data_IF_919986604429
#
_entry.id   IF_919986604429
#
_cell.length_a   1.000
_cell.length_b   1.000
_cell.length_c   1.000
_cell.angle_alpha   90.00
_cell.angle_beta   90.00
_cell.angle_gamma   90.00
#
_symmetry.space_group_name_H-M   'P 1'
#
loop_
_entity.id
_entity.type
_entity.pdbx_description
1 polymer ?
#
# COMPACT_ATOMS: atom_id res chain seq x y z
N UNK A 1 -17.48 -18.32 73.84
CA UNK A 1 -15.90 -17.79 73.21
C UNK A 1 -16.21 -17.22 72.09
N UNK A 2 -15.68 -16.45 71.63
CA UNK A 2 -15.30 -15.74 70.15
C UNK A 2 -16.08 -14.12 70.50
N UNK A 3 -15.81 -13.32 70.42
CA UNK A 3 -14.81 -12.21 69.32
C UNK A 3 -15.57 -12.20 68.13
N UNK A 4 -15.82 -10.99 67.91
CA UNK A 4 -15.37 -9.80 67.64
C UNK A 4 -15.54 -9.08 66.11
N UNK A 5 -16.34 -8.25 66.03
CA UNK A 5 -15.84 -7.48 64.65
C UNK A 5 -16.31 -6.17 64.93
N UNK A 6 -15.13 -5.35 64.97
CA UNK A 6 -15.81 -3.77 64.95
C UNK A 6 -16.16 -3.45 63.29
N UNK A 7 -17.27 -2.31 62.82
CA UNK A 7 -17.25 -1.75 61.99
C UNK A 7 -16.65 -0.61 62.18
N UNK A 8 -15.29 0.08 61.20
CA UNK A 8 -14.67 1.22 61.21
C UNK A 8 -15.66 1.94 60.00
N UNK A 9 -16.50 2.92 60.30
CA UNK A 9 -16.53 3.90 58.74
C UNK A 9 -15.93 5.17 58.71
N UNK A 10 -14.68 5.45 58.05
CA UNK A 10 -14.44 6.45 57.54
C UNK A 10 -14.89 7.19 56.48
N UNK A 11 -15.47 8.37 56.96
CA UNK A 11 -16.18 9.50 55.84
C UNK A 11 -14.96 10.05 55.67
N UNK A 12 -15.04 10.90 53.94
CA UNK A 12 -14.90 12.28 53.81
C UNK A 12 -13.56 12.85 53.45
N UNK A 13 -13.00 13.39 52.20
CA UNK A 13 -12.39 14.41 51.83
C UNK A 13 -10.94 14.72 51.88
N UNK A 14 -10.62 14.22 50.39
CA UNK A 14 -9.34 14.94 50.08
C UNK A 14 -9.08 15.47 48.82
N UNK A 15 -8.75 17.15 48.82
CA UNK A 15 -9.28 18.28 47.17
C UNK A 15 -8.79 17.76 46.22
N UNK A 16 -9.69 18.66 45.84
CA UNK A 16 -9.74 18.99 44.00
C UNK A 16 -8.42 19.45 43.62
N UNK A 17 -8.16 18.55 42.41
CA UNK A 17 -6.91 18.90 41.72
C UNK A 17 -7.42 19.83 40.69
N UNK A 18 -7.28 20.73 40.80
CA UNK A 18 -7.25 21.62 39.52
C UNK A 18 -6.17 21.53 38.24
N UNK A 19 -6.58 21.33 37.18
CA UNK A 19 -5.38 21.07 35.91
C UNK A 19 -5.08 22.60 35.74
N UNK A 20 -3.77 22.84 36.14
CA UNK A 20 -3.24 23.66 35.68
C UNK A 20 -2.99 23.83 33.72
N UNK A 21 -3.35 24.42 33.03
CA UNK A 21 -3.03 24.59 31.97
C UNK A 21 -1.42 24.74 31.79
N UNK A 22 -0.82 23.86 31.08
CA UNK A 22 0.39 24.48 30.89
C UNK A 22 0.70 26.09 29.54
N UNK A 23 1.10 26.60 30.07
CA UNK A 23 1.15 27.95 29.61
C UNK A 23 2.15 28.16 28.36
N UNK A 24 1.62 27.99 26.96
CA UNK A 24 2.95 27.82 26.27
C UNK A 24 2.95 29.70 26.08
N UNK A 25 4.02 30.17 26.54
CA UNK A 25 4.75 31.09 26.42
C UNK A 25 6.09 31.48 26.32
N UNK A 26 7.17 31.45 25.35
CA UNK A 26 8.40 32.00 24.97
C UNK A 26 9.96 31.52 26.01
N UNK A 27 10.58 30.83 25.81
CA UNK A 27 11.87 30.65 26.53
C UNK A 27 12.50 30.61 24.45
N UNK A 28 12.93 31.85 23.56
CA UNK A 28 13.47 31.93 22.65
C UNK A 28 14.85 31.81 23.17
N UNK A 29 15.03 30.46 23.21
CA UNK A 29 16.98 29.77 23.26
C UNK A 29 17.67 29.95 22.14
N UNK A 30 17.72 30.97 22.06
CA UNK A 30 19.11 31.09 20.96
C UNK A 30 19.72 29.25 20.36
N UNK A 31 19.15 29.28 19.05
CA UNK A 31 19.40 28.97 17.87
C UNK A 31 20.76 28.27 17.99
N UNK A 32 21.67 26.99 18.75
CA UNK A 32 22.71 26.54 18.79
C UNK A 32 22.67 25.34 17.66
N UNK A 33 23.56 25.76 16.38
CA UNK A 33 23.48 25.00 15.21
C UNK A 33 23.60 23.55 15.11
N UNK A 34 22.90 22.63 15.71
CA UNK A 34 23.13 20.94 16.13
C UNK A 34 22.97 20.73 14.65
N UNK A 35 24.40 20.54 14.19
CA UNK A 35 24.74 19.85 12.65
C UNK A 35 23.23 18.43 12.67
N UNK A 36 22.78 18.25 12.19
CA UNK A 36 21.72 16.73 11.94
C UNK A 36 23.24 15.80 11.53
N UNK A 37 23.94 15.18 12.67
CA UNK A 37 24.14 13.38 12.33
C UNK A 37 23.13 12.69 11.85
N UNK A 38 23.26 12.87 10.39
CA UNK A 38 22.60 11.53 9.76
C UNK A 38 23.32 10.34 10.23
N UNK A 39 22.98 9.47 11.18
CA UNK A 39 23.15 7.93 11.41
C UNK A 39 22.18 7.15 11.04
N UNK A 40 21.93 7.46 9.76
CA UNK A 40 21.17 6.18 9.04
C UNK A 40 21.33 4.58 10.21
N UNK A 41 20.33 4.43 10.37
CA UNK A 41 20.32 2.99 11.26
C UNK A 41 21.22 1.98 10.64
N UNK A 42 21.73 1.79 11.12
CA UNK A 42 22.80 0.62 10.39
C UNK A 42 22.37 -0.26 9.83
N UNK A 43 21.78 -0.72 8.65
CA UNK A 43 21.86 -1.59 7.94
C UNK A 43 21.89 -2.98 8.37
N UNK A 44 21.88 -3.37 9.32
CA UNK A 44 22.25 -4.96 9.44
C UNK A 44 22.44 -5.73 8.33
N UNK A 45 23.45 -6.26 7.73
CA UNK A 45 23.84 -7.14 6.97
C UNK A 45 22.96 -8.27 7.23
N UNK A 46 21.61 -7.82 6.54
CA UNK A 46 20.74 -9.06 6.86
C UNK A 46 21.00 -10.18 5.84
N UNK A 47 20.51 -11.18 5.73
CA UNK A 47 20.87 -12.41 4.47
C UNK A 47 20.39 -12.39 3.72
N UNK A 48 21.43 -12.24 2.27
CA UNK A 48 21.07 -12.07 1.05
C UNK A 48 19.98 -12.83 0.38
N UNK A 49 18.84 -12.61 0.06
CA UNK A 49 17.77 -13.58 -0.42
C UNK A 49 18.33 -14.42 -1.42
N UNK A 50 17.50 -15.62 -1.36
CA UNK A 50 18.51 -16.43 -2.90
C UNK A 50 17.74 -15.94 -3.84
N UNK A 51 18.87 -15.62 -5.50
CA UNK A 51 18.38 -15.18 -6.51
C UNK A 51 17.10 -16.32 -7.15
N UNK A 52 16.12 -15.70 -7.11
CA UNK A 52 15.20 -16.86 -8.03
C UNK A 52 15.62 -16.57 -9.86
N UNK A 53 15.29 -17.27 -10.35
CA UNK A 53 16.13 -17.82 -11.78
C UNK A 53 14.73 -17.30 -12.69
N UNK A 54 14.13 -16.76 -12.53
CA UNK A 54 12.46 -16.09 -13.83
C UNK A 54 12.90 -14.33 -13.68
N UNK A 55 11.98 -14.01 -15.04
CA UNK A 55 12.07 -13.22 -15.87
C UNK A 55 11.66 -11.87 -14.77
N UNK A 56 12.69 -11.22 -14.48
CA UNK A 56 12.29 -9.73 -13.58
C UNK A 56 11.74 -8.64 -14.28
N UNK A 57 11.83 -8.93 -15.97
CA UNK A 57 11.62 -7.25 -16.49
C UNK A 57 10.68 -8.39 -17.86
N UNK A 58 10.06 -7.65 -18.77
CA UNK A 58 9.36 -8.22 -20.19
C UNK A 58 8.31 -7.55 -20.60
N UNK A 59 8.00 -8.49 -21.80
CA UNK A 59 6.37 -8.06 -22.08
C UNK A 59 5.26 -9.22 -21.90
N UNK A 60 4.53 -8.40 -21.67
CA UNK A 60 2.91 -9.34 -21.72
C UNK A 60 1.96 -8.99 -22.32
N UNK A 61 1.64 -10.18 -23.15
CA UNK A 61 0.62 -9.55 -24.09
C UNK A 61 -0.53 -9.46 -24.02
N UNK A 62 -1.30 -8.62 -23.99
CA UNK A 62 -2.36 -8.28 -23.56
C UNK A 62 -3.75 -9.29 -23.57
N UNK A 63 -3.64 -9.59 -24.74
CA UNK A 63 -4.46 -10.29 -24.85
C UNK A 63 -4.40 -12.12 -23.75
N UNK A 64 -3.28 -12.25 -23.33
CA UNK A 64 -2.79 -13.06 -22.48
C UNK A 64 -3.25 -12.66 -20.67
N UNK A 65 -3.15 -11.12 -20.83
CA UNK A 65 -3.56 -10.78 -19.40
C UNK A 65 -4.70 -10.59 -19.26
N UNK A 66 -5.38 -10.16 -20.62
CA UNK A 66 -7.14 -9.94 -20.38
C UNK A 66 -7.67 -11.50 -20.18
N UNK A 67 -7.04 -12.44 -20.71
CA UNK A 67 -8.09 -14.16 -20.60
C UNK A 67 -7.84 -14.48 -19.09
N UNK A 68 -6.68 -14.18 -18.34
CA UNK A 68 -5.99 -14.16 -17.25
C UNK A 68 -7.56 -13.42 -16.04
N UNK A 69 -7.29 -11.76 -16.29
CA UNK A 69 -8.42 -10.79 -15.60
C UNK A 69 -9.87 -11.84 -15.89
N UNK A 70 -10.09 -12.22 -16.99
CA UNK A 70 -11.44 -12.51 -16.91
C UNK A 70 -11.98 -13.58 -16.15
N UNK A 71 -10.95 -14.42 -15.95
CA UNK A 71 -11.41 -15.73 -15.15
C UNK A 71 -10.85 -15.42 -13.76
N UNK A 72 -10.96 -14.22 -12.88
CA UNK A 72 -11.80 -14.02 -11.86
C UNK A 72 -10.47 -13.88 -10.71
N UNK A 73 -10.36 -13.26 -10.36
CA UNK A 73 -9.07 -13.15 -9.24
C UNK A 73 -9.71 -14.58 -8.65
N UNK A 74 -10.30 -15.19 -7.88
CA UNK A 74 -10.75 -16.36 -7.43
C UNK A 74 -9.87 -17.27 -7.78
N UNK A 75 -9.86 -17.73 -9.56
CA UNK A 75 -9.46 -18.55 -10.01
C UNK A 75 -7.71 -18.43 -10.55
N UNK A 76 -7.24 -17.05 -10.13
CA UNK A 76 -5.65 -17.21 -10.09
C UNK A 76 -5.27 -17.44 -9.06
N UNK A 77 -5.49 -16.76 -7.64
CA UNK A 77 -5.29 -17.36 -6.35
C UNK A 77 -5.51 -18.58 -6.27
N UNK A 78 -6.30 -19.64 -6.66
CA UNK A 78 -5.91 -20.79 -6.42
C UNK A 78 -4.89 -21.80 -7.01
N UNK A 79 -3.79 -20.83 -7.77
CA UNK A 79 -2.79 -21.36 -8.39
C UNK A 79 -1.56 -21.11 -7.62
N UNK A 80 -1.83 -20.25 -6.03
CA UNK A 80 -0.56 -20.13 -5.38
C UNK A 80 -1.42 -20.56 -4.14
N UNK A 81 0.00 -20.33 -3.09
CA UNK A 81 -0.56 -20.33 -1.83
C UNK A 81 0.28 -19.28 -1.19
N UNK A 82 -0.99 -18.61 -0.58
CA UNK A 82 -0.48 -17.21 -0.02
C UNK A 82 -0.24 -17.18 1.83
N UNK A 83 0.23 -16.50 2.52
CA UNK A 83 0.28 -16.59 3.83
C UNK A 83 0.10 -14.90 4.46
N UNK A 84 -0.40 -14.53 5.24
CA UNK A 84 -0.35 -13.03 5.37
C UNK A 84 1.25 -13.32 6.31
N UNK A 85 1.86 -12.22 5.81
CA UNK A 85 3.05 -11.91 6.58
C UNK A 85 3.68 -10.46 7.33
N UNK A 86 3.36 -10.75 8.55
CA UNK A 86 3.56 -10.17 9.92
C UNK A 86 5.11 -9.79 10.56
N UNK A 87 5.04 -8.33 10.93
CA UNK A 87 6.30 -7.88 11.56
C UNK A 87 5.77 -7.08 13.03
N UNK A 88 6.18 -8.14 13.88
CA UNK A 88 5.46 -8.16 15.18
C UNK A 88 3.63 -7.89 14.83
N UNK A 89 3.06 -6.87 15.31
CA UNK A 89 1.60 -6.92 15.38
C UNK A 89 1.09 -6.12 14.19
N UNK A 90 2.24 -5.52 13.11
CA UNK A 90 1.99 -5.16 12.20
C UNK A 90 1.64 -6.00 10.96
N UNK A 91 0.59 -6.02 10.17
CA UNK A 91 0.98 -6.79 8.82
C UNK A 91 1.51 -5.99 7.94
N UNK A 92 2.46 -6.70 6.75
CA UNK A 92 3.79 -6.33 5.89
C UNK A 92 2.79 -6.30 4.52
N UNK A 93 2.24 -7.19 4.38
CA UNK A 93 2.02 -8.03 2.65
C UNK A 93 1.66 -9.61 2.70
N UNK A 94 1.78 -9.90 1.80
CA UNK A 94 1.33 -11.59 1.55
C UNK A 94 2.42 -12.27 0.64
N UNK A 95 2.77 -13.24 1.99
CA UNK A 95 4.11 -13.97 1.41
C UNK A 95 3.80 -15.07 1.04
N UNK A 96 4.59 -15.44 -0.44
CA UNK A 96 4.34 -16.64 -1.28
C UNK A 96 4.61 -17.73 -1.07
N UNK A 97 3.82 -18.74 -0.61
CA UNK A 97 4.50 -20.18 0.20
C UNK A 97 5.00 -20.98 -0.50
N UNK A 98 4.14 -21.14 -2.08
CA UNK A 98 4.09 -22.18 -3.19
C UNK A 98 3.61 -21.51 -4.56
N UNK A 99 4.29 -21.55 -5.35
CA UNK A 99 3.37 -22.31 -6.77
C UNK A 99 2.52 -23.72 -7.46
N UNK A 100 1.61 -23.51 -6.90
CA UNK A 100 0.53 -24.83 -7.27
C UNK A 100 0.28 -25.26 -8.51
N UNK A 101 0.00 -24.45 -9.39
CA UNK A 101 0.28 -24.09 -11.31
C UNK A 101 1.53 -24.20 -11.53
N UNK A 102 2.05 -25.46 -11.92
CA UNK A 102 3.13 -25.59 -12.58
C UNK A 102 3.67 -25.02 -14.27
N UNK A 103 2.20 -24.80 -14.29
CA UNK A 103 1.97 -24.14 -15.83
C UNK A 103 1.10 -22.81 -15.98
N UNK A 104 0.95 -22.01 -14.96
CA UNK A 104 0.41 -20.99 -14.63
C UNK A 104 1.43 -19.52 -15.34
N UNK A 105 0.02 -18.60 -15.52
CA UNK A 105 1.34 -17.47 -16.02
C UNK A 105 2.16 -16.89 -14.94
N UNK A 106 2.70 -17.59 -13.63
CA UNK A 106 3.90 -17.02 -12.63
C UNK A 106 5.38 -17.82 -13.67
N UNK A 107 4.68 -18.94 -14.16
CA UNK A 107 5.68 -19.77 -13.93
C UNK A 107 7.31 -19.09 -14.39
N UNK A 108 7.41 -18.34 -15.66
CA UNK A 108 8.47 -17.87 -16.16
C UNK A 108 9.26 -16.51 -15.43
N UNK A 109 8.02 -16.19 -14.20
CA UNK A 109 8.38 -15.00 -13.61
C UNK A 109 9.75 -15.32 -12.19
N UNK A 110 10.39 -14.03 -12.22
CA UNK A 110 11.15 -14.05 -11.18
C UNK A 110 10.44 -13.82 -9.27
N UNK A 111 9.29 -15.28 -9.18
CA UNK A 111 8.83 -15.44 -8.10
C UNK A 111 8.99 -16.66 -7.24
N UNK A 112 9.61 -16.53 -5.82
CA UNK A 112 10.06 -17.71 -5.43
C UNK A 112 9.46 -17.87 -3.66
N UNK A 113 9.59 -18.79 -3.30
CA UNK A 113 8.33 -18.98 -1.97
C UNK A 113 9.44 -18.29 -1.28
N UNK A 114 8.56 -17.52 -0.01
CA UNK A 114 9.24 -16.70 0.61
C UNK A 114 9.42 -15.20 0.20
N UNK A 115 8.92 -14.97 -0.96
CA UNK A 115 8.72 -13.46 -1.49
C UNK A 115 7.51 -13.13 -0.52
N UNK A 116 7.43 -11.52 -0.26
CA UNK A 116 6.60 -10.87 0.11
C UNK A 116 5.84 -9.70 -1.14
N UNK A 117 4.35 -9.96 -1.11
CA UNK A 117 3.88 -8.94 -2.37
C UNK A 117 3.38 -7.69 -1.42
N UNK A 118 3.94 -6.70 -1.64
CA UNK A 118 3.30 -5.09 -1.34
C UNK A 118 2.04 -4.83 -1.79
N UNK A 119 2.46 -4.47 -3.09
CA UNK A 119 1.85 -3.62 -3.79
C UNK A 119 2.07 -4.19 -5.62
N UNK A 120 0.93 -3.73 -6.53
CA UNK A 120 1.08 -3.44 -7.92
C UNK A 120 0.73 -2.48 -8.12
N UNK A 121 1.39 -1.34 -9.52
CA UNK A 121 1.02 -0.32 -10.13
C UNK A 121 1.03 0.45 -8.77
N UNK A 122 2.05 0.62 -7.53
CA UNK A 122 2.24 1.24 -6.80
C UNK A 122 0.87 1.61 -5.48
N UNK A 123 0.00 0.43 -5.99
CA UNK A 123 -1.70 0.41 -5.35
C UNK A 123 -0.96 -1.07 -4.09
N UNK A 124 -1.30 -0.17 -3.20
CA UNK A 124 -1.34 -1.50 -1.88
C UNK A 124 -2.35 -2.82 -2.02
N UNK A 125 -1.47 -3.80 -1.46
CA UNK A 125 -2.56 -5.40 -1.36
C UNK A 125 -2.59 -5.57 -0.44
N UNK A 126 -2.56 -4.61 1.23
CA UNK A 126 -2.53 -4.75 2.44
C UNK A 126 -4.07 -5.70 2.93
N UNK A 127 -5.16 -5.11 2.65
CA UNK A 127 -6.63 -5.30 2.32
C UNK A 127 -7.04 -6.37 1.31
N UNK A 128 -7.72 -7.10 1.24
CA UNK A 128 -8.90 -7.96 0.20
C UNK A 128 -9.65 -6.98 -0.70
N UNK A 129 -10.37 -5.73 -0.10
CA UNK A 129 -11.46 -4.55 -1.01
C UNK A 129 -9.92 -4.27 -2.13
N UNK A 130 -8.30 -4.26 -1.43
CA UNK A 130 -7.71 -3.48 -2.25
C UNK A 130 -7.43 -4.31 -3.86
N UNK A 131 -7.07 -5.70 -3.12
CA UNK A 131 -7.04 -6.76 -4.49
C UNK A 131 -7.89 -6.64 -5.94
N UNK A 132 -9.14 -6.34 -5.67
CA UNK A 132 -10.26 -6.34 -6.35
C UNK A 132 -9.89 -4.90 -7.52
N UNK A 133 -9.56 -3.96 -6.54
CA UNK A 133 -9.18 -2.54 -7.61
C UNK A 133 -8.06 -2.60 -8.08
N UNK A 134 -7.17 -3.23 -7.77
CA UNK A 134 -5.87 -3.78 -8.17
C UNK A 134 -6.52 -4.75 -9.41
N UNK A 135 -7.12 -5.71 -9.54
CA UNK A 135 -7.26 -6.55 -10.23
C UNK A 135 -8.07 -5.39 -11.87
N UNK A 136 -9.16 -4.62 -11.42
CA UNK A 136 -9.85 -4.11 -12.10
C UNK A 136 -8.81 -2.74 -12.78
N UNK A 137 -8.06 -2.45 -12.49
CA UNK A 137 -6.99 -1.17 -12.89
C UNK A 137 -6.15 -2.22 -13.62
N UNK A 138 -5.96 -3.10 -13.94
CA UNK A 138 -5.04 -3.82 -14.99
C UNK A 138 -5.71 -3.81 -15.80
N UNK A 139 -6.99 -4.29 -16.33
CA UNK A 139 -7.48 -4.00 -18.02
C UNK A 139 -7.10 -3.12 -18.75
N UNK A 140 -7.06 -1.57 -18.15
CA UNK A 140 -6.32 -0.76 -18.76
C UNK A 140 -5.04 -0.26 -18.94
N UNK A 141 -3.98 -1.19 -17.66
CA UNK A 141 -2.88 -0.67 -17.65
C UNK A 141 -2.27 -0.93 -19.01
N UNK A 142 -0.78 -0.43 -19.26
CA UNK A 142 0.15 -0.64 -19.64
C UNK A 142 1.42 -1.29 -19.74
N UNK A 143 1.63 -1.55 -18.17
CA UNK A 143 2.41 -1.89 -17.50
C UNK A 143 2.15 -2.34 -16.01
N UNK A 144 2.79 -3.89 -15.29
CA UNK A 144 2.71 -4.64 -14.54
C UNK A 144 4.15 -4.26 -13.71
N UNK A 145 3.65 -3.40 -12.32
CA UNK A 145 4.96 -3.05 -11.46
C UNK A 145 4.49 -3.76 -10.21
N UNK A 146 4.96 -4.91 -9.98
CA UNK A 146 4.54 -5.69 -8.68
C UNK A 146 6.40 -5.53 -7.88
N UNK A 147 6.18 -4.78 -6.73
CA UNK A 147 6.80 -4.01 -5.88
C UNK A 147 7.03 -5.79 -4.47
N UNK A 148 7.96 -6.29 -4.29
CA UNK A 148 7.91 -7.28 -3.03
C UNK A 148 9.24 -7.15 -2.35
N UNK A 149 9.06 -7.71 -1.25
CA UNK A 149 10.44 -8.04 -0.48
C UNK A 149 10.85 -9.88 -0.62
N UNK A 150 12.07 -9.36 -0.92
CA UNK A 150 13.17 -11.05 -1.02
C UNK A 150 13.97 -11.18 0.22
N UNK A 151 13.27 -11.32 1.17
CA UNK A 151 14.11 -11.98 2.59
C UNK A 151 14.12 -10.33 3.09
N UNK A 152 15.03 -9.60 2.82
CA UNK A 152 14.98 -8.60 3.85
C UNK A 152 15.09 -6.87 2.66
N UNK A 153 15.77 -7.57 1.18
CA UNK A 153 15.82 -6.64 -0.06
C UNK A 153 14.50 -6.14 -0.55
N UNK A 154 14.34 -5.27 -1.08
CA UNK A 154 13.27 -4.44 -2.02
C UNK A 154 13.78 -5.16 -3.37
N UNK A 155 12.48 -5.59 -3.69
CA UNK A 155 12.58 -6.50 -5.13
C UNK A 155 11.32 -5.67 -6.16
N UNK A 156 11.73 -5.15 -6.99
CA UNK A 156 10.57 -4.74 -8.27
C UNK A 156 10.73 -5.25 -9.15
N UNK A 157 9.34 -6.47 -10.02
CA UNK A 157 8.87 -6.91 -10.97
C UNK A 157 8.36 -6.00 -12.29
N UNK A 158 8.63 -5.58 -13.35
CA UNK A 158 8.31 -4.83 -14.43
C UNK A 158 8.32 -5.21 -15.37
N UNK A 159 7.01 -5.46 -16.31
CA UNK A 159 6.56 -5.95 -17.23
C UNK A 159 5.57 -4.85 -18.09
N UNK A 160 5.93 -4.55 -19.09
CA UNK A 160 4.95 -3.74 -20.18
C UNK A 160 3.76 -4.72 -20.94
N UNK A 161 2.67 -4.05 -21.18
CA UNK A 161 1.71 -4.45 -21.40
C UNK A 161 1.74 -4.16 -22.93
N UNK A 162 1.71 -4.90 -23.40
CA UNK A 162 1.23 -4.99 -25.59
C UNK A 162 -0.09 -5.58 -26.36
N UNK A 163 -0.47 -5.23 -26.90
CA UNK A 163 -0.29 -3.73 -27.35
C UNK A 163 -0.87 -2.66 -26.55
N UNK A 164 -0.37 -1.21 -26.17
CA UNK A 164 -0.94 -0.13 -24.97
C UNK A 164 -2.14 0.35 -25.61
N UNK A 165 -2.66 0.50 -24.77
CA UNK A 165 -4.00 1.43 -24.37
C UNK A 165 -4.02 2.40 -24.73
N UNK A 166 -3.98 3.02 -25.36
CA UNK A 166 -4.13 4.37 -25.91
C UNK A 166 -5.08 5.00 -24.60
N UNK A 167 -3.74 5.99 -24.12
CA UNK A 167 -4.81 6.45 -23.06
C UNK A 167 -5.70 7.40 -23.57
N UNK A 168 -7.43 7.65 -23.27
CA UNK A 168 -8.01 8.39 -23.56
C UNK A 168 -7.58 9.68 -23.30
N UNK A 169 -7.73 10.63 -24.72
CA UNK A 169 -7.09 11.75 -24.94
C UNK A 169 -7.89 12.83 -23.58
N UNK A 170 -7.01 13.18 -22.94
CA UNK A 170 -7.37 14.38 -21.78
C UNK A 170 -8.74 15.23 -22.61
N UNK A 171 -10.11 15.51 -22.40
CA UNK A 171 -10.67 16.39 -22.93
C UNK A 171 -9.62 17.64 -22.74
N UNK A 172 -8.93 18.02 -23.96
CA UNK A 172 -8.89 19.36 -24.13
C UNK A 172 -9.36 20.35 -23.56
N UNK A 173 -9.37 21.63 -22.82
CA UNK A 173 -10.45 22.14 -22.45
C UNK A 173 -11.20 22.79 -23.90
N UNK A 174 -12.37 22.98 -23.44
CA UNK A 174 -13.49 23.28 -24.49
C UNK A 174 -13.10 24.55 -24.44
N UNK A 175 -12.83 25.24 -25.67
CA UNK A 175 -12.70 26.60 -25.82
C UNK A 175 -14.46 27.17 -25.80
N UNK A 176 -14.20 28.18 -24.71
CA UNK A 176 -15.33 28.30 -24.45
C UNK A 176 -16.52 28.61 -25.95
N UNK A 177 -17.54 28.10 -25.64
CA UNK A 177 -18.51 28.40 -27.50
C UNK A 177 -18.62 29.39 -27.48
N UNK A 178 -18.56 30.32 -28.40
CA UNK A 178 -19.02 32.20 -28.27
C UNK A 178 -20.82 32.41 -28.01
N UNK A 179 -20.75 32.91 -26.78
CA UNK A 179 -21.94 33.15 -26.39
C UNK A 179 -22.67 34.15 -27.80
N UNK A 180 -23.87 34.03 -28.25
CA UNK A 180 -24.76 34.07 -29.06
C UNK A 180 -25.39 35.46 -28.46
N UNK A 181 -25.70 36.82 -28.56
CA UNK A 181 -25.67 37.76 -28.65
C UNK A 181 -27.44 38.10 -28.38
N UNK A 182 -28.26 38.43 -27.32
CA UNK A 182 -29.06 38.46 -27.03
C UNK A 182 -29.58 39.82 -27.49
N UNK A 183 -30.66 39.96 -28.11
CA UNK A 183 -31.15 41.08 -28.90
C UNK A 183 -31.77 42.22 -27.64
N UNK A 184 -31.24 43.51 -27.94
CA UNK A 184 -31.58 44.74 -27.43
C UNK A 184 -32.62 45.20 -27.75
N UNK A 185 -33.25 45.04 -26.75
CA UNK A 185 -34.78 45.73 -26.36
C UNK A 185 -35.07 47.47 -27.07
N UNK A 186 -36.04 47.27 -28.21
CA UNK A 186 -35.49 48.79 -28.63
C UNK A 186 -36.70 50.03 -27.47
N UNK A 187 -36.66 50.54 -27.05
CA UNK A 187 -37.57 51.42 -26.16
C UNK A 187 -38.40 52.28 -27.30
N UNK A 188 -39.79 52.75 -27.12
CA UNK A 188 -40.83 53.55 -27.40
C UNK A 188 -41.70 53.69 -26.57
#
# INVERSE_FOLDING_TARGET
MRAALALVLVCACGPKVSPSEPSFDEDLGKAEKAEPTEQAPAEAVRPEAPAGKGLRTGTIERAKLVAVLDSGPGKFLRQLEVAPRMDGERFVGWQLVQLLDREGPLVDVDVVPGDVLLAINGKPLSRPDQLQSVWDSLRTANEVRAQLWRGDGKLELAFAIEPKVEAPAKPSPAKPSPTKPSPVQLTK
#
